data_IF_274759123949
#
_entry.id   IF_274759123949
#
_cell.length_a   1.000
_cell.length_b   1.000
_cell.length_c   1.000
_cell.angle_alpha   90.00
_cell.angle_beta   90.00
_cell.angle_gamma   90.00
#
_symmetry.space_group_name_H-M   'P 1'
#
loop_
_entity.id
_entity.type
_entity.pdbx_description
1 polymer ?
#
# COMPACT_ATOMS: atom_id res chain seq x y z
N UNK A 1 -35.54 -42.36 -90.10
CA UNK A 1 -34.13 -42.01 -90.77
C UNK A 1 -34.51 -40.14 -90.36
N UNK A 2 -33.97 -39.84 -88.89
CA UNK A 2 -32.77 -40.02 -88.35
C UNK A 2 -32.16 -38.99 -88.84
N UNK A 3 -31.88 -37.80 -88.75
CA UNK A 3 -30.57 -36.85 -89.11
C UNK A 3 -31.08 -35.74 -87.70
N UNK A 4 -29.49 -36.06 -86.68
CA UNK A 4 -29.21 -35.32 -85.59
C UNK A 4 -28.68 -34.24 -86.18
N UNK A 5 -28.32 -32.69 -85.18
CA UNK A 5 -28.06 -32.46 -84.65
C UNK A 5 -26.82 -32.19 -84.36
N UNK A 6 -26.34 -30.63 -84.25
CA UNK A 6 -25.40 -30.26 -83.57
C UNK A 6 -25.38 -28.60 -83.89
N UNK A 7 -25.49 -27.80 -82.15
CA UNK A 7 -25.40 -26.53 -82.59
C UNK A 7 -25.15 -26.23 -81.10
N UNK A 8 -23.66 -25.51 -81.63
CA UNK A 8 -23.06 -25.18 -80.61
C UNK A 8 -23.09 -23.98 -80.01
N UNK A 9 -23.38 -24.08 -78.64
CA UNK A 9 -24.21 -22.53 -78.01
C UNK A 9 -22.34 -22.37 -77.64
N UNK A 10 -21.85 -21.48 -77.94
CA UNK A 10 -20.64 -20.22 -77.21
C UNK A 10 -21.19 -19.52 -76.46
N UNK A 11 -21.03 -19.70 -74.97
CA UNK A 11 -21.33 -18.72 -74.04
C UNK A 11 -20.24 -17.98 -73.58
N UNK A 12 -20.62 -17.34 -74.36
CA UNK A 12 -18.91 -16.14 -73.62
C UNK A 12 -19.55 -15.37 -72.09
N UNK A 13 -18.90 -15.75 -71.36
CA UNK A 13 -18.78 -15.57 -69.66
C UNK A 13 -18.32 -14.03 -69.79
N UNK A 14 -18.45 -12.81 -69.75
CA UNK A 14 -18.21 -11.81 -69.84
C UNK A 14 -17.35 -11.85 -68.25
N UNK A 15 -15.95 -11.48 -67.84
CA UNK A 15 -15.80 -11.62 -66.58
C UNK A 15 -16.37 -10.55 -65.72
N UNK A 16 -17.15 -10.64 -64.73
CA UNK A 16 -17.50 -9.62 -63.86
C UNK A 16 -16.33 -8.89 -63.47
N UNK A 17 -16.54 -7.66 -64.06
CA UNK A 17 -15.36 -6.88 -63.23
C UNK A 17 -15.54 -6.06 -62.13
N UNK A 18 -15.39 -6.97 -61.27
CA UNK A 18 -15.52 -6.20 -59.83
C UNK A 18 -14.48 -5.06 -59.75
N UNK A 19 -15.20 -3.97 -59.64
CA UNK A 19 -14.49 -2.24 -59.82
C UNK A 19 -13.99 -2.66 -58.61
N UNK A 20 -12.58 -2.53 -58.23
CA UNK A 20 -12.07 -2.44 -56.47
C UNK A 20 -12.09 -0.70 -56.75
N UNK A 21 -12.70 0.02 -56.00
CA UNK A 21 -12.71 1.04 -55.56
C UNK A 21 -12.10 1.62 -54.32
N UNK A 22 -11.25 2.71 -54.85
CA UNK A 22 -10.90 3.48 -53.67
C UNK A 22 -11.32 4.86 -53.52
N UNK A 23 -11.76 5.84 -51.80
CA UNK A 23 -12.34 6.45 -51.92
C UNK A 23 -11.32 7.49 -51.01
N UNK A 24 -11.32 9.10 -51.35
CA UNK A 24 -10.58 10.43 -51.07
C UNK A 24 -11.11 10.09 -49.18
N UNK A 25 -9.92 10.45 -48.65
CA UNK A 25 -10.09 10.77 -47.26
C UNK A 25 -9.86 12.10 -47.12
N UNK A 26 -10.31 13.13 -46.49
CA UNK A 26 -9.91 14.38 -46.26
C UNK A 26 -9.21 14.63 -45.36
N UNK A 27 -8.85 13.67 -44.42
CA UNK A 27 -7.86 13.78 -43.52
C UNK A 27 -6.73 12.54 -43.75
N UNK A 28 -5.53 13.35 -43.76
CA UNK A 28 -3.93 12.55 -43.97
C UNK A 28 -3.77 11.58 -43.30
N UNK A 29 -3.23 10.19 -43.79
CA UNK A 29 -2.53 9.49 -43.09
C UNK A 29 -1.28 9.85 -42.38
N UNK A 30 -0.89 9.59 -41.04
CA UNK A 30 -0.05 9.47 -40.39
C UNK A 30 1.27 8.40 -40.46
N UNK A 31 1.61 7.97 -40.83
CA UNK A 31 2.39 6.91 -41.41
C UNK A 31 3.50 6.43 -42.09
N UNK A 32 4.06 5.29 -42.52
CA UNK A 32 5.30 4.65 -43.58
C UNK A 32 4.41 4.43 -44.65
N UNK A 33 5.12 5.11 -45.77
CA UNK A 33 4.75 4.69 -47.13
C UNK A 33 6.28 4.07 -48.00
N UNK A 34 5.68 3.47 -49.03
CA UNK A 34 6.70 2.89 -50.07
C UNK A 34 7.01 4.22 -51.03
N UNK A 35 8.28 3.70 -51.63
CA UNK A 35 8.70 4.75 -52.48
C UNK A 35 7.78 4.95 -53.43
N UNK A 36 7.96 6.51 -53.61
CA UNK A 36 6.73 7.44 -54.25
C UNK A 36 7.68 6.66 -55.83
N UNK A 37 6.64 6.58 -56.60
CA UNK A 37 6.66 6.45 -58.35
C UNK A 37 6.05 7.20 -58.93
N UNK A 38 6.10 7.51 -60.36
CA UNK A 38 5.22 8.76 -61.06
C UNK A 38 4.55 7.24 -62.01
N UNK A 39 3.11 8.03 -61.76
CA UNK A 39 1.87 8.11 -62.22
C UNK A 39 1.34 8.86 -63.54
N UNK A 40 0.55 8.80 -64.40
CA UNK A 40 -0.39 9.43 -65.15
C UNK A 40 -1.37 9.79 -64.68
N UNK A 41 -2.48 8.88 -64.54
CA UNK A 41 -3.69 9.03 -63.43
C UNK A 41 -4.19 8.68 -62.01
N UNK A 42 -4.84 8.96 -61.23
CA UNK A 42 -4.79 8.51 -60.40
C UNK A 42 -6.09 7.28 -60.29
N UNK A 43 -6.39 7.06 -61.75
CA UNK A 43 -6.77 5.29 -62.15
C UNK A 43 -5.49 4.33 -61.97
N UNK A 44 -4.32 4.87 -62.63
CA UNK A 44 -3.22 4.40 -62.82
C UNK A 44 -2.90 3.82 -61.22
N UNK A 45 -2.71 4.78 -60.48
CA UNK A 45 -2.43 4.52 -59.08
C UNK A 45 -3.25 3.40 -58.42
N UNK A 46 -4.54 3.76 -58.64
CA UNK A 46 -5.46 2.82 -57.94
C UNK A 46 -5.91 1.48 -58.63
N UNK A 47 -5.44 1.53 -59.68
CA UNK A 47 -4.95 -0.11 -60.15
C UNK A 47 -3.66 -0.56 -59.82
N UNK A 48 -2.45 -0.06 -60.17
CA UNK A 48 -1.61 -0.41 -59.30
C UNK A 48 -1.44 -0.81 -57.53
N UNK A 49 -2.25 -0.06 -56.61
CA UNK A 49 -2.42 -0.37 -55.48
C UNK A 49 -3.57 -1.90 -55.29
N UNK A 50 -4.87 -2.21 -56.17
CA UNK A 50 -5.48 -3.35 -56.38
C UNK A 50 -4.50 -4.34 -56.87
N UNK A 51 -3.68 -3.80 -57.84
CA UNK A 51 -3.02 -5.08 -58.41
C UNK A 51 -1.83 -5.86 -56.63
N UNK A 52 -1.65 -4.59 -56.02
CA UNK A 52 -0.90 -5.20 -54.98
C UNK A 52 -1.29 -5.37 -53.59
N UNK A 53 -2.65 -5.79 -53.57
CA UNK A 53 -3.45 -5.81 -52.67
C UNK A 53 -3.51 -4.79 -51.57
N UNK A 54 -3.24 -3.31 -51.96
CA UNK A 54 -3.43 -2.47 -51.16
C UNK A 54 -4.16 -1.93 -50.55
N UNK A 55 -4.58 -1.86 -49.03
CA UNK A 55 -5.16 -1.07 -48.13
C UNK A 55 -5.88 0.53 -48.46
N UNK A 56 -4.78 1.19 -48.74
CA UNK A 56 -4.43 2.66 -49.20
C UNK A 56 -3.11 3.25 -49.24
N UNK A 57 -3.27 4.28 -49.98
CA UNK A 57 -2.45 5.30 -50.71
C UNK A 57 -2.59 6.54 -51.25
N UNK A 58 -0.98 7.10 -50.98
CA UNK A 58 -1.18 8.81 -51.43
C UNK A 58 -0.81 9.16 -52.70
N UNK A 59 -1.68 9.92 -53.45
CA UNK A 59 -1.42 10.72 -54.74
C UNK A 59 -0.95 12.13 -54.26
N UNK A 60 0.81 12.61 -54.54
CA UNK A 60 1.14 13.66 -54.37
C UNK A 60 1.34 14.78 -55.94
N UNK A 61 0.65 16.01 -55.82
CA UNK A 61 0.84 16.73 -57.24
C UNK A 61 2.06 17.69 -56.73
N UNK A 62 2.94 16.75 -58.10
CA UNK A 62 4.32 17.91 -58.06
C UNK A 62 4.67 19.12 -58.30
N UNK A 63 3.98 19.82 -59.54
CA UNK A 63 3.57 20.52 -59.81
C UNK A 63 2.49 21.15 -60.49
N UNK A 64 1.63 22.24 -60.41
CA UNK A 64 0.65 23.11 -61.22
C UNK A 64 0.74 23.03 -62.77
N UNK A 65 2.02 23.53 -62.98
CA UNK A 65 2.51 23.41 -64.76
C UNK A 65 2.74 21.97 -65.24
N UNK A 66 3.08 21.10 -64.55
CA UNK A 66 3.51 19.88 -65.44
C UNK A 66 2.62 18.86 -65.27
N UNK A 67 1.28 18.93 -63.96
CA UNK A 67 0.83 17.90 -63.77
C UNK A 67 1.09 16.66 -63.09
N UNK A 68 2.72 16.28 -63.07
CA UNK A 68 3.05 15.13 -62.77
C UNK A 68 2.84 14.96 -61.54
N UNK A 69 2.09 13.60 -61.11
CA UNK A 69 1.72 13.24 -59.78
C UNK A 69 2.55 11.54 -59.96
N UNK A 70 2.90 11.91 -58.45
CA UNK A 70 3.22 10.68 -57.85
C UNK A 70 2.33 9.49 -56.81
N UNK A 71 2.67 7.99 -56.99
CA UNK A 71 1.65 7.38 -55.63
C UNK A 71 2.58 6.95 -55.12
N UNK A 72 2.55 6.35 -53.82
CA UNK A 72 3.02 5.89 -53.14
C UNK A 72 2.11 4.79 -51.83
N UNK A 73 2.59 3.52 -51.84
CA UNK A 73 1.52 2.67 -51.06
C UNK A 73 1.42 2.88 -49.49
N UNK A 74 0.26 2.82 -48.42
CA UNK A 74 0.34 2.90 -47.00
C UNK A 74 1.11 1.44 -46.72
N UNK A 75 2.21 1.03 -45.54
CA UNK A 75 3.01 0.38 -45.15
C UNK A 75 2.81 0.24 -44.23
N UNK A 76 2.59 1.38 -43.43
CA UNK A 76 2.08 1.14 -41.57
C UNK A 76 1.61 2.42 -41.09
N UNK A 77 0.21 2.05 -40.62
CA UNK A 77 -0.50 3.33 -40.62
C UNK A 77 0.08 3.59 -38.96
N UNK A 78 -0.14 4.58 -38.63
CA UNK A 78 -0.08 5.41 -36.58
C UNK A 78 -1.11 6.23 -36.60
N UNK A 79 -1.79 6.75 -37.47
CA UNK A 79 -2.90 7.51 -37.41
C UNK A 79 -3.60 8.35 -38.52
N UNK A 80 -4.47 9.50 -37.86
CA UNK A 80 -4.67 10.20 -38.92
C UNK A 80 -4.79 11.81 -38.21
N UNK A 81 -4.47 12.79 -39.34
CA UNK A 81 -3.53 14.16 -39.13
C UNK A 81 -4.96 14.79 -40.07
N UNK A 82 -4.53 16.29 -39.92
CA UNK A 82 -5.45 17.16 -40.53
C UNK A 82 -4.23 17.35 -41.78
N UNK A 83 -5.11 17.69 -42.95
CA UNK A 83 -3.97 17.99 -44.13
C UNK A 83 -3.41 19.09 -44.03
N UNK A 84 -2.08 18.91 -43.98
CA UNK A 84 -1.56 20.38 -44.15
C UNK A 84 -1.15 20.54 -45.47
N UNK A 85 -0.92 19.52 -46.34
CA UNK A 85 -0.53 20.00 -47.77
C UNK A 85 -1.65 20.09 -49.03
N UNK A 86 -1.86 20.59 -49.14
CA UNK A 86 -3.12 20.88 -50.41
C UNK A 86 -2.88 19.89 -51.53
N UNK A 87 -1.73 19.84 -51.51
CA UNK A 87 -0.92 18.67 -53.17
C UNK A 87 -1.12 16.98 -52.87
N UNK A 88 -1.42 16.79 -51.24
CA UNK A 88 -0.93 15.65 -50.77
C UNK A 88 -2.94 14.79 -50.79
N UNK A 89 -3.21 13.48 -51.21
CA UNK A 89 -4.46 13.65 -51.22
C UNK A 89 -4.13 11.69 -50.77
N UNK A 90 -4.98 11.43 -49.67
CA UNK A 90 -5.00 9.84 -49.53
C UNK A 90 -6.81 9.21 -49.89
N UNK A 91 -5.92 8.05 -50.10
CA UNK A 91 -7.07 7.11 -50.73
C UNK A 91 -7.08 6.27 -49.46
N UNK A 92 -8.53 4.96 -49.37
CA UNK A 92 -8.74 4.02 -48.48
C UNK A 92 -9.29 3.14 -49.51
N UNK A 93 -9.21 2.28 -49.53
CA UNK A 93 -10.14 0.47 -50.31
C UNK A 93 -11.27 0.61 -49.65
N UNK A 94 -12.35 0.90 -50.24
CA UNK A 94 -13.64 0.82 -50.50
C UNK A 94 -14.42 -0.63 -50.16
N UNK A 95 -14.48 -1.10 -49.36
CA UNK A 95 -15.25 -2.56 -49.46
C UNK A 95 -16.86 -3.13 -49.48
N UNK A 96 -17.17 -1.93 -49.95
CA UNK A 96 -18.83 -2.17 -49.34
C UNK A 96 -18.95 -2.50 -50.72
N UNK A 97 -19.81 -3.04 -50.98
CA UNK A 97 -20.34 -3.95 -52.45
C UNK A 97 -21.74 -3.12 -52.59
N UNK A 98 -22.46 -2.25 -52.10
CA UNK A 98 -23.91 -1.97 -52.59
C UNK A 98 -23.45 -0.39 -52.78
N UNK A 99 -23.98 -0.39 -53.74
CA UNK A 99 -24.23 1.06 -54.91
C UNK A 99 -23.72 1.90 -56.13
N UNK A 100 -24.23 2.19 -56.67
CA UNK A 100 -23.74 2.90 -57.90
C UNK A 100 -23.44 4.09 -57.76
N UNK A 101 -22.85 4.56 -57.23
CA UNK A 101 -22.29 6.46 -57.31
C UNK A 101 -21.14 6.34 -56.89
N UNK A 102 -20.21 6.51 -58.03
CA UNK A 102 -18.84 6.82 -57.17
C UNK A 102 -19.23 8.62 -57.45
N UNK A 103 -19.32 9.22 -56.21
CA UNK A 103 -18.99 10.71 -56.30
C UNK A 103 -18.08 11.28 -55.65
N UNK A 104 -17.28 11.97 -56.35
CA UNK A 104 -16.05 12.71 -55.84
C UNK A 104 -16.14 13.52 -54.50
N UNK A 105 -17.34 14.07 -54.71
CA UNK A 105 -17.76 14.94 -53.65
C UNK A 105 -18.69 14.39 -52.51
N UNK A 106 -18.20 13.50 -52.43
CA UNK A 106 -19.61 12.91 -51.56
C UNK A 106 -18.30 11.95 -50.41
N UNK A 107 -18.36 12.78 -49.38
CA UNK A 107 -17.05 12.25 -47.87
C UNK A 107 -18.06 11.29 -46.86
N UNK A 108 -16.95 10.48 -47.09
CA UNK A 108 -17.91 8.85 -46.30
C UNK A 108 -16.55 9.04 -44.54
N UNK A 109 -17.41 8.37 -43.47
CA UNK A 109 -16.67 8.53 -42.65
C UNK A 109 -15.72 7.00 -42.27
N UNK A 110 -14.56 7.74 -42.11
CA UNK A 110 -13.32 5.87 -41.87
C UNK A 110 -13.99 5.10 -41.67
N UNK A 111 -14.63 5.16 -39.97
CA UNK A 111 -15.46 3.71 -39.43
C UNK A 111 -16.11 2.94 -40.49
N UNK A 112 -17.03 3.68 -41.56
CA UNK A 112 -17.89 3.11 -42.33
C UNK A 112 -17.23 2.01 -43.44
N UNK A 113 -16.15 2.31 -43.78
CA UNK A 113 -14.72 1.47 -44.44
C UNK A 113 -14.47 0.05 -43.92
N UNK A 114 -15.02 0.86 -42.55
CA UNK A 114 -13.64 -0.55 -41.44
C UNK A 114 -14.81 -1.42 -41.25
N UNK A 115 -15.93 -1.06 -41.44
CA UNK A 115 -17.30 -2.26 -41.22
C UNK A 115 -16.78 -3.63 -41.95
N UNK A 116 -16.54 -4.13 -42.87
CA UNK A 116 -16.14 -5.02 -43.83
C UNK A 116 -15.52 -6.11 -42.99
N UNK A 117 -15.50 -7.08 -43.00
CA UNK A 117 -14.83 -8.56 -42.90
C UNK A 117 -13.67 -8.58 -44.02
N UNK A 118 -12.31 -7.98 -43.39
CA UNK A 118 -11.41 -7.97 -44.48
C UNK A 118 -10.90 -9.09 -45.44
N UNK A 119 -11.86 -9.32 -46.52
CA UNK A 119 -11.67 -10.80 -47.19
C UNK A 119 -10.32 -10.41 -48.16
N UNK A 120 -9.60 -9.03 -48.33
CA UNK A 120 -7.95 -9.10 -48.82
C UNK A 120 -7.25 -10.29 -48.22
N UNK A 121 -7.51 -11.23 -48.90
CA UNK A 121 -6.20 -12.05 -48.14
C UNK A 121 -4.36 -11.25 -48.64
N UNK A 122 -4.08 -11.00 -47.43
CA UNK A 122 -2.77 -10.05 -47.43
C UNK A 122 -2.50 -9.61 -46.12
N UNK A 123 -1.24 -9.40 -45.67
CA UNK A 123 -0.60 -8.46 -44.76
C UNK A 123 -1.28 -7.42 -44.34
N UNK A 124 -1.91 -6.36 -45.30
CA UNK A 124 -2.66 -5.33 -45.18
C UNK A 124 -3.88 -5.00 -43.99
N UNK A 125 -4.57 -6.38 -43.94
CA UNK A 125 -5.88 -6.36 -43.09
C UNK A 125 -5.66 -5.72 -41.58
N UNK A 126 -3.98 -6.00 -41.00
CA UNK A 126 -3.63 -5.41 -39.92
C UNK A 126 -3.45 -4.24 -39.79
N UNK A 127 -3.70 -3.58 -40.87
CA UNK A 127 -3.30 -1.90 -40.90
C UNK A 127 -4.92 -1.44 -40.80
N UNK A 128 -5.91 -2.19 -41.40
CA UNK A 128 -7.07 -1.58 -41.71
C UNK A 128 -7.75 -2.23 -39.70
N UNK A 129 -6.89 -3.31 -39.04
CA UNK A 129 -7.40 -3.30 -37.87
C UNK A 129 -6.76 -2.40 -37.03
N UNK A 130 -5.17 -1.94 -37.27
CA UNK A 130 -5.12 -0.46 -36.80
C UNK A 130 -5.69 0.73 -37.21
N UNK A 131 -6.35 0.88 -38.13
CA UNK A 131 -7.08 2.13 -38.18
C UNK A 131 -8.16 2.00 -37.38
N UNK A 132 -9.00 0.81 -37.03
CA UNK A 132 -9.98 0.35 -36.57
C UNK A 132 -9.77 0.85 -34.99
N UNK A 133 -8.66 0.18 -34.54
CA UNK A 133 -8.56 0.35 -33.15
C UNK A 133 -7.87 1.75 -32.77
N UNK A 134 -7.19 2.75 -33.79
CA UNK A 134 -7.05 3.79 -33.64
C UNK A 134 -8.68 4.23 -33.76
N UNK A 135 -9.60 4.83 -34.51
CA UNK A 135 -10.64 5.49 -34.77
C UNK A 135 -11.84 4.92 -33.40
N UNK A 136 -11.59 3.41 -32.80
CA UNK A 136 -12.35 3.13 -31.63
C UNK A 136 -11.53 3.88 -30.45
N UNK A 137 -10.09 4.10 -30.10
CA UNK A 137 -9.50 4.91 -29.42
C UNK A 137 -9.50 6.65 -29.16
N UNK A 138 -9.50 6.84 -30.41
CA UNK A 138 -9.80 8.52 -30.45
C UNK A 138 -11.43 8.71 -30.45
N UNK A 139 -12.00 7.98 -30.71
CA UNK A 139 -14.02 8.15 -31.07
C UNK A 139 -13.65 8.44 -32.67
N UNK A 140 -14.78 7.34 -33.17
CA UNK A 140 -15.25 7.71 -34.41
C UNK A 140 -16.23 8.63 -35.21
N UNK A 141 -15.94 10.25 -34.21
CA UNK A 141 -16.63 11.25 -34.37
C UNK A 141 -15.53 12.62 -34.36
N UNK A 142 -14.27 12.01 -34.17
CA UNK A 142 -13.42 13.04 -34.00
C UNK A 142 -13.25 13.26 -35.79
N UNK A 143 -12.80 15.00 -35.63
CA UNK A 143 -12.08 15.40 -36.95
C UNK A 143 -11.29 14.36 -37.84
N UNK A 144 -10.45 13.51 -36.99
CA UNK A 144 -9.36 12.91 -37.38
C UNK A 144 -9.94 11.56 -38.09
N UNK A 145 -11.41 11.20 -37.57
CA UNK A 145 -11.96 9.87 -38.04
C UNK A 145 -13.39 9.96 -38.92
N UNK A 146 -13.71 11.60 -38.61
CA UNK A 146 -15.34 11.84 -39.14
C UNK A 146 -15.16 13.14 -40.01
N UNK A 147 -15.42 13.16 -40.93
CA UNK A 147 -14.80 14.73 -41.72
C UNK A 147 -15.93 15.64 -41.14
N UNK A 148 -15.46 17.19 -41.82
CA UNK A 148 -15.99 18.28 -40.62
C UNK A 148 -18.29 18.15 -40.64
N UNK A 149 -17.99 18.82 -39.67
CA UNK A 149 -19.87 19.34 -39.01
C UNK A 149 -20.86 18.49 -38.33
N UNK A 150 -20.41 17.77 -37.28
CA UNK A 150 -21.12 18.05 -35.94
C UNK A 150 -20.17 18.46 -34.88
N UNK A 151 -20.97 19.95 -34.53
CA UNK A 151 -20.79 19.78 -33.30
C UNK A 151 -21.06 18.78 -32.43
N UNK A 152 -20.01 18.36 -31.45
CA UNK A 152 -20.01 17.38 -30.30
C UNK A 152 -20.42 17.67 -29.62
N UNK A 153 -22.01 17.42 -30.09
CA UNK A 153 -23.10 16.86 -28.06
C UNK A 153 -22.82 15.65 -27.99
N UNK A 154 -22.13 15.32 -26.95
CA UNK A 154 -22.36 14.66 -25.87
C UNK A 154 -21.34 13.13 -26.18
N UNK A 155 -20.05 13.32 -26.02
CA UNK A 155 -19.03 12.00 -25.99
C UNK A 155 -19.72 11.62 -24.27
N UNK A 156 -20.64 10.94 -24.17
CA UNK A 156 -21.10 10.67 -22.75
C UNK A 156 -19.78 9.66 -22.09
N UNK A 157 -19.81 9.57 -20.87
CA UNK A 157 -18.98 8.79 -20.18
C UNK A 157 -19.43 7.52 -19.59
N UNK A 158 -18.48 6.83 -19.79
CA UNK A 158 -18.82 5.44 -19.58
C UNK A 158 -20.46 5.37 -18.19
N UNK A 159 -20.77 4.09 -18.11
CA UNK A 159 -21.94 4.02 -17.02
C UNK A 159 -21.43 4.42 -15.90
N UNK A 160 -21.96 4.94 -14.96
CA UNK A 160 -21.48 5.29 -13.92
C UNK A 160 -20.34 7.04 -13.35
N UNK A 161 -20.27 7.18 -14.78
CA UNK A 161 -19.32 8.68 -15.00
C UNK A 161 -20.35 10.09 -15.34
N UNK A 162 -19.59 10.79 -15.02
CA UNK A 162 -20.10 11.95 -15.37
C UNK A 162 -19.13 12.96 -16.25
N UNK A 163 -20.00 13.40 -17.06
CA UNK A 163 -18.50 14.10 -18.09
C UNK A 163 -18.43 15.82 -17.26
N UNK A 164 -16.92 15.89 -17.38
CA UNK A 164 -16.86 17.34 -16.77
C UNK A 164 -16.34 18.14 -17.92
N UNK A 165 -17.01 19.49 -18.04
CA UNK A 165 -16.77 20.32 -19.21
C UNK A 165 -16.04 21.37 -19.01
N UNK A 166 -15.14 21.00 -19.59
CA UNK A 166 -13.34 21.85 -19.77
C UNK A 166 -13.43 23.08 -20.58
N UNK A 167 -12.79 23.94 -19.54
CA UNK A 167 -13.04 25.78 -20.22
C UNK A 167 -12.74 25.80 -22.05
N UNK A 168 -12.04 24.71 -22.62
CA UNK A 168 -11.31 24.33 -23.83
C UNK A 168 -11.98 23.06 -24.43
N UNK A 169 -12.84 22.82 -24.75
CA UNK A 169 -13.90 21.99 -25.47
C UNK A 169 -13.54 20.20 -25.46
N UNK A 170 -12.63 20.26 -24.01
CA UNK A 170 -11.97 18.80 -23.92
C UNK A 170 -13.04 18.33 -23.12
N UNK A 171 -13.67 16.69 -23.30
CA UNK A 171 -14.53 16.00 -22.30
C UNK A 171 -13.53 15.11 -21.48
N UNK A 172 -13.51 15.61 -20.47
CA UNK A 172 -13.26 14.18 -19.12
C UNK A 172 -14.55 13.92 -18.46
N UNK A 173 -13.89 12.85 -17.90
CA UNK A 173 -14.68 11.73 -16.62
C UNK A 173 -14.29 11.62 -15.79
N UNK A 174 -15.46 11.43 -14.62
CA UNK A 174 -15.07 11.84 -13.43
C UNK A 174 -16.25 10.56 -13.47
N UNK A 175 -16.01 9.95 -12.12
CA UNK A 175 -17.20 8.78 -11.06
C UNK A 175 -18.27 9.72 -11.19
N UNK A 176 -19.30 9.35 -10.89
CA UNK A 176 -20.45 9.73 -10.27
C UNK A 176 -20.18 10.52 -8.82
N UNK A 177 -20.60 11.26 -8.54
CA UNK A 177 -20.70 11.96 -7.30
C UNK A 177 -18.98 13.07 -7.05
N UNK A 178 -18.51 12.43 -7.68
CA UNK A 178 -16.88 13.25 -7.58
C UNK A 178 -16.87 14.68 -8.72
N UNK A 179 -15.85 15.46 -8.31
CA UNK A 179 -16.27 16.55 -9.48
C UNK A 179 -14.42 16.60 -9.94
N UNK A 180 -14.14 17.00 -10.88
CA UNK A 180 -12.61 17.43 -11.71
C UNK A 180 -11.62 18.19 -10.33
N UNK A 181 -10.74 17.94 -9.76
CA UNK A 181 -10.16 18.47 -8.87
C UNK A 181 -8.58 19.04 -9.59
N UNK A 182 -8.25 18.40 -10.66
CA UNK A 182 -6.70 18.70 -11.66
C UNK A 182 -6.95 17.77 -12.76
N UNK A 183 -6.43 18.38 -14.03
CA UNK A 183 -5.91 18.15 -15.21
C UNK A 183 -4.35 17.82 -15.37
N UNK A 184 -3.73 16.34 -15.58
CA UNK A 184 -2.47 16.77 -15.43
C UNK A 184 -2.12 15.66 -16.89
N UNK A 185 -1.59 15.96 -17.82
CA UNK A 185 -0.73 15.25 -19.10
C UNK A 185 -2.36 14.41 -19.72
N UNK A 186 -3.36 15.14 -19.87
CA UNK A 186 -4.73 14.82 -20.57
C UNK A 186 -5.59 13.73 -19.33
N UNK A 187 -5.25 13.15 -18.32
CA UNK A 187 -5.71 12.58 -17.17
C UNK A 187 -6.70 13.67 -16.41
N UNK A 188 -7.76 13.47 -16.31
CA UNK A 188 -8.61 13.55 -15.08
C UNK A 188 -8.08 12.97 -13.29
N UNK A 189 -8.10 13.76 -12.75
CA UNK A 189 -7.86 13.60 -11.05
C UNK A 189 -9.14 14.02 -10.61
N UNK A 190 -10.05 13.15 -10.38
CA UNK A 190 -11.42 13.41 -9.90
C UNK A 190 -11.37 13.30 -8.12
N UNK A 191 -11.97 14.10 -7.40
CA UNK A 191 -12.40 14.10 -5.90
C UNK A 191 -13.78 14.03 -5.56
N UNK A 192 -14.31 13.24 -4.58
CA UNK A 192 -15.29 14.01 -4.26
C UNK A 192 -15.44 15.08 -3.68
N UNK A 193 -17.19 15.49 -3.97
CA UNK A 193 -17.45 17.21 -3.71
C UNK A 193 -17.04 17.86 -2.43
N UNK A 194 -16.75 17.43 -1.06
CA UNK A 194 -16.59 17.85 0.30
C UNK A 194 -14.65 17.60 0.05
N UNK A 195 -14.15 17.37 -1.15
CA UNK A 195 -12.61 16.71 -0.75
C UNK A 195 -11.74 17.52 -1.57
N UNK A 196 -10.66 18.14 -1.30
CA UNK A 196 -9.72 18.71 -2.26
C UNK A 196 -8.34 17.85 -2.37
N UNK A 197 -7.61 17.58 -3.65
CA UNK A 197 -6.64 17.22 -4.32
C UNK A 197 -5.55 17.64 -3.61
N UNK A 198 -4.58 16.66 -3.13
CA UNK A 198 -3.43 17.38 -2.31
C UNK A 198 -2.12 16.47 -2.86
N UNK A 199 -2.63 15.45 -4.03
CA UNK A 199 -1.36 14.95 -4.84
C UNK A 199 -1.97 13.79 -5.44
N UNK A 200 -0.90 13.53 -5.92
CA UNK A 200 -1.36 11.90 -6.86
C UNK A 200 0.21 11.32 -6.39
N UNK A 201 -0.38 9.89 -6.11
CA UNK A 201 0.40 8.72 -5.81
C UNK A 201 0.36 7.46 -6.51
N UNK A 202 0.91 6.89 -7.08
CA UNK A 202 1.25 5.74 -8.16
C UNK A 202 -0.33 5.97 -9.31
N UNK A 203 -0.20 7.20 -9.73
CA UNK A 203 -1.19 7.58 -10.57
C UNK A 203 -2.53 7.21 -10.14
N UNK A 204 -3.16 7.73 -8.74
CA UNK A 204 -4.08 7.32 -8.44
C UNK A 204 -4.36 9.28 -7.52
N UNK A 205 -5.36 10.10 -7.57
CA UNK A 205 -5.69 11.01 -6.58
C UNK A 205 -5.98 10.53 -5.62
N UNK A 206 -4.76 11.44 -4.87
CA UNK A 206 -5.16 11.52 -3.17
C UNK A 206 -6.22 12.73 -2.81
N UNK A 207 -7.31 12.39 -2.07
CA UNK A 207 -8.32 13.64 -2.15
C UNK A 207 -8.70 13.47 -0.41
N UNK A 208 -8.07 15.08 0.35
CA UNK A 208 -8.25 15.07 1.57
C UNK A 208 -9.43 16.08 2.19
N UNK A 209 -9.90 15.68 2.99
CA UNK A 209 -10.39 17.39 3.61
C UNK A 209 -9.80 18.45 3.83
N UNK A 210 -10.63 19.91 3.14
CA UNK A 210 -9.39 21.06 3.32
C UNK A 210 -8.31 21.25 4.87
N UNK A 211 -8.76 20.87 5.80
CA UNK A 211 -8.29 21.02 6.85
C UNK A 211 -7.24 19.40 6.96
N UNK A 212 -7.02 18.74 6.67
CA UNK A 212 -6.15 17.07 6.69
C UNK A 212 -4.61 17.83 5.99
N UNK A 213 -4.07 17.20 6.75
CA UNK A 213 -2.47 17.02 6.23
C UNK A 213 -2.32 16.35 5.07
N UNK A 214 -1.21 16.60 3.90
CA UNK A 214 -0.47 15.40 3.10
C UNK A 214 0.82 15.39 3.09
N UNK A 215 1.60 14.77 3.09
CA UNK A 215 2.93 14.49 2.69
C UNK A 215 3.23 14.07 1.32
N UNK A 216 3.70 14.92 0.44
CA UNK A 216 4.21 14.10 -0.89
C UNK A 216 4.91 12.87 -0.88
N UNK A 217 4.17 12.10 -1.66
CA UNK A 217 4.71 10.77 -1.73
C UNK A 217 4.00 9.85 -1.52
N UNK A 218 2.81 10.11 -0.76
CA UNK A 218 2.37 9.11 0.35
C UNK A 218 0.92 9.00 -0.11
N UNK A 219 0.41 7.50 0.05
CA UNK A 219 -1.35 7.14 -0.14
C UNK A 219 -2.30 7.74 0.96
N UNK A 220 -1.87 8.40 2.06
CA UNK A 220 -3.18 8.95 2.55
C UNK A 220 -2.75 10.16 3.29
N UNK A 221 -4.10 11.02 3.20
CA UNK A 221 -3.98 12.33 3.82
C UNK A 221 -4.28 11.85 5.98
N UNK A 222 -3.62 12.89 6.41
CA UNK A 222 -3.80 12.98 8.09
C UNK A 222 -4.44 13.66 8.84
N UNK A 223 -5.31 13.56 10.00
CA UNK A 223 -6.24 14.44 10.19
C UNK A 223 -5.82 15.82 10.74
N UNK A 224 -6.50 16.56 10.96
CA UNK A 224 -6.31 18.18 11.30
C UNK A 224 -5.74 17.47 13.17
N UNK A 225 -4.41 18.19 12.91
CA UNK A 225 -3.97 18.11 14.16
C UNK A 225 -2.55 17.01 14.59
N UNK A 226 -2.73 15.87 12.94
CA UNK A 226 -1.76 15.00 13.19
C UNK A 226 -1.03 15.03 12.01
N UNK A 227 0.20 14.87 11.61
CA UNK A 227 1.12 14.64 10.85
C UNK A 227 1.39 13.01 9.93
N UNK A 228 1.88 13.21 8.72
CA UNK A 228 2.95 11.77 8.46
C UNK A 228 3.95 11.35 9.27
N UNK A 229 3.84 10.50 10.09
CA UNK A 229 4.83 9.68 10.58
C UNK A 229 5.41 8.51 10.06
N UNK A 230 6.59 8.33 9.93
CA UNK A 230 7.43 7.03 9.63
C UNK A 230 8.03 6.20 10.72
N UNK A 231 8.30 5.02 11.15
CA UNK A 231 9.29 4.44 12.00
C UNK A 231 8.87 2.79 11.65
N UNK A 232 10.08 2.37 12.15
CA UNK A 232 9.89 0.85 12.17
C UNK A 232 9.62 -0.25 10.66
N UNK A 233 9.91 0.64 9.26
CA UNK A 233 8.72 0.33 8.71
C UNK A 233 7.45 0.52 8.75
N UNK A 234 6.81 0.94 9.37
CA UNK A 234 5.13 1.57 9.58
C UNK A 234 4.81 3.28 9.29
N UNK A 235 4.09 3.61 8.72
CA UNK A 235 3.48 4.96 8.00
C UNK A 235 2.40 4.93 8.70
N UNK A 236 1.81 5.91 9.66
CA UNK A 236 1.16 6.47 10.23
C UNK A 236 0.58 8.08 10.80
N UNK A 237 -0.43 8.15 11.30
CA UNK A 237 -0.77 9.75 11.47
C UNK A 237 -0.98 9.92 12.68
N UNK A 238 0.29 10.58 12.92
CA UNK A 238 0.80 10.89 14.55
C UNK A 238 0.75 12.09 14.60
N UNK A 239 0.60 12.43 16.22
CA UNK A 239 0.48 13.76 16.86
C UNK A 239 1.94 14.17 16.70
N UNK A 240 2.41 15.34 16.45
CA UNK A 240 3.76 16.03 16.94
C UNK A 240 4.83 15.36 17.95
N UNK A 241 6.12 15.06 17.04
CA UNK A 241 6.58 14.52 18.53
C UNK A 241 6.60 12.66 18.48
N UNK A 242 5.40 12.28 18.01
CA UNK A 242 5.33 10.64 18.23
C UNK A 242 5.41 9.97 16.93
N UNK A 243 5.47 8.64 17.05
CA UNK A 243 6.09 7.67 15.82
C UNK A 243 5.18 6.63 15.75
N UNK A 244 4.72 5.91 14.82
CA UNK A 244 3.87 4.75 14.81
C UNK A 244 4.38 3.66 15.21
N UNK A 245 3.87 3.15 15.98
CA UNK A 245 4.34 1.63 16.80
C UNK A 245 3.21 0.83 16.73
N UNK A 246 3.24 -0.45 16.48
CA UNK A 246 2.60 -1.90 16.56
C UNK A 246 2.20 -2.35 18.07
N UNK A 247 1.77 -2.45 18.36
CA UNK A 247 1.26 -3.18 19.52
C UNK A 247 1.64 -5.20 19.55
N UNK A 248 1.07 -6.10 19.81
CA UNK A 248 1.51 -7.62 19.94
C UNK A 248 0.76 -8.13 19.54
N UNK A 249 -0.63 -7.30 19.52
CA UNK A 249 -1.94 -7.84 18.63
C UNK A 249 -2.21 -7.45 17.23
N UNK A 250 -1.40 -6.41 16.96
CA UNK A 250 -0.71 -5.66 15.32
C UNK A 250 -1.46 -4.68 15.13
N UNK A 251 -2.02 -4.05 16.33
CA UNK A 251 -2.74 -2.89 15.94
C UNK A 251 -1.83 -1.38 16.30
N UNK A 252 -2.36 -0.21 15.31
CA UNK A 252 -0.97 0.45 14.97
C UNK A 252 -1.86 2.14 16.29
N UNK A 253 -0.80 2.51 17.21
CA UNK A 253 -1.00 3.73 17.01
C UNK A 253 0.27 4.67 17.70
N UNK A 254 0.18 5.88 18.33
CA UNK A 254 1.16 6.57 17.87
C UNK A 254 2.39 6.92 19.23
N UNK A 255 3.36 6.44 19.80
CA UNK A 255 4.15 6.47 21.16
C UNK A 255 5.00 7.56 20.69
N UNK A 256 5.71 7.63 21.85
CA UNK A 256 7.11 8.36 21.84
C UNK A 256 8.60 7.41 21.15
N UNK A 257 9.01 7.89 20.95
CA UNK A 257 10.37 7.14 20.13
C UNK A 257 11.02 5.66 21.26
N UNK A 258 11.15 4.77 20.88
CA UNK A 258 11.53 3.51 21.57
C UNK A 258 10.41 2.96 22.71
N UNK A 259 8.93 3.29 22.68
CA UNK A 259 8.09 3.14 23.67
C UNK A 259 7.30 2.27 22.41
N UNK A 260 6.58 1.07 22.70
CA UNK A 260 5.54 0.49 22.02
C UNK A 260 4.00 0.65 22.57
N UNK A 261 2.96 0.63 21.71
CA UNK A 261 1.46 1.38 21.72
C UNK A 261 1.15 -0.26 21.85
N UNK A 262 0.18 0.40 23.15
CA UNK A 262 -0.19 -1.08 24.04
C UNK A 262 -2.02 -1.20 23.63
N UNK A 263 -2.79 0.05 23.85
CA UNK A 263 -4.04 0.23 23.22
C UNK A 263 -4.53 1.69 23.31
N UNK A 264 -5.59 1.98 23.04
CA UNK A 264 -5.98 3.18 22.63
C UNK A 264 -7.72 3.01 24.20
N UNK A 265 -6.94 4.74 24.70
CA UNK A 265 -8.53 4.83 25.58
C UNK A 265 -8.85 5.77 25.41
N UNK A 266 -10.58 6.51 25.56
CA UNK A 266 -10.56 7.98 25.78
C UNK A 266 -10.12 8.66 24.40
N UNK A 267 -9.73 8.21 23.06
CA UNK A 267 -9.11 8.62 22.23
C UNK A 267 -7.70 8.73 22.10
N UNK A 268 -6.95 8.81 23.65
CA UNK A 268 -5.24 8.99 23.76
C UNK A 268 -4.51 7.08 23.22
N UNK A 269 -3.14 6.96 22.72
CA UNK A 269 -2.74 6.19 22.83
C UNK A 269 -2.23 5.99 24.03
N UNK A 270 -1.78 4.60 24.39
CA UNK A 270 -0.95 4.38 25.68
C UNK A 270 0.00 3.48 25.83
N UNK A 271 1.34 3.79 25.80
CA UNK A 271 2.66 3.76 25.33
C UNK A 271 3.49 3.07 26.39
N UNK A 272 4.09 1.65 26.37
CA UNK A 272 4.73 1.34 27.26
C UNK A 272 6.18 0.96 26.68
N UNK A 273 7.23 0.51 27.91
CA UNK A 273 8.50 -0.29 27.14
C UNK A 273 8.10 -1.65 26.82
N UNK A 274 8.99 -1.83 25.73
CA UNK A 274 8.91 -3.10 25.18
C UNK A 274 8.65 -4.45 26.64
N UNK A 275 7.18 -5.20 26.32
CA UNK A 275 7.41 -6.43 27.11
C UNK A 275 6.69 -5.65 28.74
N UNK A 276 6.20 -4.69 28.91
CA UNK A 276 5.57 -3.96 30.08
C UNK A 276 3.89 -3.53 29.68
N UNK A 277 3.00 -4.26 30.37
CA UNK A 277 1.36 -3.78 30.26
C UNK A 277 1.05 -2.42 30.75
N UNK A 278 0.38 -1.60 29.86
CA UNK A 278 -0.23 -0.66 30.50
C UNK A 278 -0.80 -0.64 31.55
N UNK A 279 -1.05 0.42 33.13
CA UNK A 279 -1.75 0.20 34.07
C UNK A 279 -2.48 1.01 34.62
N UNK A 280 -1.69 2.12 34.11
CA UNK A 280 -2.54 3.56 34.60
C UNK A 280 -1.65 4.63 33.84
N UNK A 281 -2.99 5.71 33.94
CA UNK A 281 -2.46 6.76 33.53
C UNK A 281 -2.34 8.18 34.58
N UNK A 282 -1.33 8.92 34.93
CA UNK A 282 -1.77 10.10 35.65
C UNK A 282 -0.91 11.30 34.97
N UNK A 283 -1.25 12.33 35.35
CA UNK A 283 -0.64 13.66 35.02
C UNK A 283 -0.36 13.39 33.35
N UNK A 284 -0.76 12.87 32.64
CA UNK A 284 -0.23 12.34 31.29
C UNK A 284 0.80 11.79 30.74
N UNK A 285 1.35 10.71 32.14
CA UNK A 285 1.93 9.93 32.11
C UNK A 285 1.51 8.76 32.45
N UNK A 286 1.83 7.57 30.98
CA UNK A 286 1.11 6.31 31.56
C UNK A 286 2.67 5.30 32.18
N UNK A 287 1.94 5.03 33.30
CA UNK A 287 2.81 4.04 34.01
C UNK A 287 2.50 2.56 33.45
N UNK A 288 3.52 1.58 33.47
CA UNK A 288 3.87 0.30 32.79
C UNK A 288 4.22 -0.43 34.01
N UNK A 289 3.72 -1.58 33.94
CA UNK A 289 4.46 -3.08 34.91
C UNK A 289 4.70 -3.82 34.08
N UNK A 290 5.51 -4.59 34.09
CA UNK A 290 6.48 -6.46 33.46
C UNK A 290 5.30 -6.88 33.50
N UNK A 291 4.76 -7.51 32.44
CA UNK A 291 4.15 -8.89 32.78
C UNK A 291 4.56 -9.50 33.67
N UNK A 292 3.04 -10.05 34.32
CA UNK A 292 3.49 -11.16 35.80
C UNK A 292 3.42 -9.57 36.82
N UNK A 293 3.32 -8.25 36.96
CA UNK A 293 3.85 -7.63 37.95
C UNK A 293 2.34 -6.57 38.05
N UNK A 294 1.74 -6.52 39.57
CA UNK A 294 0.72 -5.57 39.92
C UNK A 294 1.05 -3.77 39.99
N UNK A 295 0.65 -3.21 39.96
CA UNK A 295 0.96 -1.69 40.25
C UNK A 295 -0.01 -1.51 41.44
N UNK A 296 1.10 -0.94 42.13
CA UNK A 296 1.21 -0.67 43.66
C UNK A 296 1.30 0.82 43.97
N UNK A 297 1.96 1.60 43.31
CA UNK A 297 1.87 2.78 44.18
C UNK A 297 3.37 3.79 42.51
N UNK A 298 3.82 4.82 42.70
CA UNK A 298 4.28 5.45 42.02
C UNK A 298 5.57 6.16 42.58
N UNK A 299 6.58 6.41 41.83
CA UNK A 299 7.80 7.07 42.55
C UNK A 299 8.14 7.85 41.38
N UNK A 300 8.06 9.56 41.51
CA UNK A 300 8.29 10.30 40.83
C UNK A 300 7.13 10.13 39.39
N UNK A 301 7.59 9.78 38.12
CA UNK A 301 7.38 9.46 36.84
C UNK A 301 7.34 7.98 36.44
N UNK A 302 7.98 7.08 37.84
CA UNK A 302 8.07 5.47 37.38
C UNK A 302 7.23 5.16 38.13
N UNK A 303 6.62 3.92 37.68
CA UNK A 303 5.31 3.06 38.25
C UNK A 303 6.01 2.16 39.43
N UNK A 304 5.54 1.55 40.36
CA UNK A 304 6.55 0.60 41.26
C UNK A 304 5.06 -0.43 41.37
N UNK A 305 5.83 -1.38 40.75
CA UNK A 305 5.15 -2.24 40.18
C UNK A 305 5.89 -3.74 41.36
N UNK A 306 4.99 -4.80 41.26
CA UNK A 306 5.35 -5.50 42.49
C UNK A 306 4.49 -7.33 41.75
N UNK A 307 5.46 -8.33 42.00
CA UNK A 307 4.67 -9.46 41.51
C UNK A 307 3.42 -10.01 41.90
N UNK A 308 2.75 -10.62 41.19
CA UNK A 308 1.29 -10.72 41.41
C UNK A 308 1.35 -11.92 42.85
N UNK A 309 0.54 -10.96 43.70
CA UNK A 309 0.39 -11.52 45.15
C UNK A 309 1.31 -10.93 46.08
N UNK A 310 2.30 -10.13 45.85
CA UNK A 310 3.07 -9.16 47.10
C UNK A 310 3.05 -7.96 46.74
N UNK A 311 2.97 -6.73 47.89
CA UNK A 311 2.92 -5.47 48.25
C UNK A 311 4.22 -5.08 48.38
N UNK A 312 4.21 -3.90 47.75
CA UNK A 312 5.49 -2.59 47.78
C UNK A 312 5.25 -2.49 49.62
N UNK A 313 6.04 -2.77 50.19
CA UNK A 313 6.82 -2.17 51.42
C UNK A 313 7.53 -0.72 51.68
N UNK A 314 9.31 -0.80 50.62
CA UNK A 314 9.89 0.26 51.08
C UNK A 314 10.84 -0.02 49.62
N UNK A 315 11.60 1.35 49.10
CA UNK A 315 13.16 0.75 48.68
C UNK A 315 13.93 0.97 49.97
N UNK A 316 14.59 -0.04 49.74
CA UNK A 316 16.13 -0.27 50.13
C UNK A 316 17.12 -0.44 49.21
N UNK A 317 18.25 0.18 49.66
CA UNK A 317 19.73 0.05 48.98
C UNK A 317 19.45 0.75 47.56
N UNK A 318 18.54 1.10 47.32
CA UNK A 318 18.11 1.61 45.73
C UNK A 318 17.06 0.84 44.95
N UNK A 319 16.40 -0.14 45.76
CA UNK A 319 16.02 -1.76 45.21
C UNK A 319 14.64 -1.64 45.60
N UNK A 320 13.39 -1.46 44.94
CA UNK A 320 12.15 -1.99 45.09
C UNK A 320 11.92 -3.51 46.32
N UNK A 321 10.96 -3.47 46.98
CA UNK A 321 11.27 -4.26 48.60
C UNK A 321 9.56 -4.78 47.97
N UNK A 322 9.21 -6.04 47.52
CA UNK A 322 7.84 -6.31 47.60
C UNK A 322 8.35 -7.50 48.38
N UNK A 323 6.71 -7.80 49.72
CA UNK A 323 7.06 -8.39 49.73
C UNK A 323 5.44 -9.20 49.70
N UNK A 324 5.21 -10.70 49.62
CA UNK A 324 4.10 -11.33 50.12
C UNK A 324 3.10 -10.53 51.27
N UNK A 325 1.60 -10.47 50.96
CA UNK A 325 0.77 -9.87 52.00
C UNK A 325 1.01 -10.79 53.57
N UNK A 326 1.27 -11.65 53.05
CA UNK A 326 1.09 -12.69 54.41
C UNK A 326 2.43 -12.48 55.28
N UNK A 327 3.45 -11.49 54.49
CA UNK A 327 5.05 -11.37 55.36
C UNK A 327 4.94 -10.43 56.37
N UNK A 328 5.96 -10.56 57.33
CA UNK A 328 6.24 -9.44 58.25
C UNK A 328 7.37 -8.73 57.54
N UNK A 329 7.07 -7.42 57.49
CA UNK A 329 7.92 -6.51 56.69
C UNK A 329 8.49 -5.43 58.35
N UNK A 330 10.56 -5.51 58.17
CA UNK A 330 10.85 -4.26 58.98
C UNK A 330 11.45 -3.51 58.17
N UNK A 331 10.89 -2.62 58.30
CA UNK A 331 11.57 -1.02 57.44
C UNK A 331 12.65 -0.90 57.95
N UNK A 332 13.89 -0.12 57.18
CA UNK A 332 14.69 0.27 57.17
C UNK A 332 15.70 -1.39 56.81
N UNK A 333 15.23 -2.43 57.19
CA UNK A 333 16.21 -3.73 56.25
C UNK A 333 16.07 -4.32 55.02
N UNK A 334 14.90 -4.14 54.38
CA UNK A 334 14.64 -4.81 53.26
C UNK A 334 14.12 -5.78 53.31
N UNK A 335 13.60 -6.77 54.31
CA UNK A 335 13.54 -7.60 54.65
C UNK A 335 11.90 -8.13 54.99
N UNK A 336 11.67 -9.00 53.81
CA UNK A 336 10.54 -9.63 54.21
C UNK A 336 10.35 -11.09 55.14
N UNK A 337 10.15 -11.22 56.05
CA UNK A 337 9.95 -12.51 56.65
C UNK A 337 8.83 -13.25 56.42
N UNK A 338 8.62 -14.60 56.56
CA UNK A 338 7.66 -15.44 55.50
C UNK A 338 6.79 -15.38 56.90
N UNK A 339 5.23 -15.28 56.64
CA UNK A 339 4.14 -15.62 57.51
C UNK A 339 4.36 -16.47 58.94
N UNK A 340 4.19 -15.63 60.30
CA UNK A 340 4.35 -16.16 61.52
C UNK A 340 6.20 -15.93 61.91
N UNK A 341 6.55 -15.47 60.83
CA UNK A 341 8.26 -15.08 61.17
C UNK A 341 8.14 -13.71 61.68
N UNK A 342 9.13 -13.04 62.08
CA UNK A 342 9.68 -11.38 62.61
C UNK A 342 11.43 -11.25 62.51
N UNK A 343 11.59 -10.29 61.92
CA UNK A 343 12.71 -9.90 62.15
C UNK A 343 13.22 -9.21 63.52
N UNK A 344 14.50 -10.25 62.96
CA UNK A 344 15.23 -10.56 65.00
C UNK A 344 16.59 -9.85 64.74
N UNK A 345 16.89 -8.67 65.26
CA UNK A 345 18.40 -8.77 65.43
C UNK A 345 19.05 -8.31 66.51
N UNK A 346 20.35 -9.61 66.40
CA UNK A 346 20.74 -9.89 68.54
C UNK A 346 22.32 -10.70 67.87
N UNK A 347 22.89 -9.59 68.99
CA UNK A 347 24.09 -9.44 68.72
C UNK A 347 25.10 -9.65 67.42
N UNK A 348 24.54 -8.65 66.33
CA UNK A 348 25.16 -8.37 65.03
C UNK A 348 24.50 -9.66 64.47
N UNK A 349 23.38 -10.80 64.87
CA UNK A 349 23.39 -11.38 63.49
C UNK A 349 21.34 -11.06 63.25
N UNK A 350 21.28 -11.17 62.23
CA UNK A 350 19.74 -10.67 61.85
C UNK A 350 19.56 -12.22 60.68
N UNK A 351 18.02 -12.19 61.61
CA UNK A 351 17.19 -13.57 60.96
C UNK A 351 15.95 -13.07 60.98
N UNK A 352 14.96 -13.98 59.60
CA UNK A 352 13.76 -14.15 60.75
C UNK A 352 13.23 -15.22 61.41
N UNK A 353 12.71 -14.93 62.59
CA UNK A 353 13.25 -15.88 63.54
C UNK A 353 11.17 -16.08 63.92
N UNK A 354 11.09 -17.30 64.42
CA UNK A 354 9.42 -17.25 65.51
C UNK A 354 9.36 -16.57 66.36
N UNK A 355 8.42 -16.08 66.88
CA UNK A 355 8.24 -15.58 68.46
C UNK A 355 9.00 -15.97 69.45
N UNK A 356 9.41 -15.37 70.05
CA UNK A 356 10.01 -15.91 71.45
C UNK A 356 11.52 -16.45 71.40
N UNK A 357 11.99 -16.10 69.23
CA UNK A 357 13.31 -16.78 69.25
C UNK A 357 14.30 -15.28 69.23
N UNK A 358 15.40 -15.38 69.14
CA UNK A 358 16.38 -14.87 68.72
C UNK A 358 17.52 -14.99 67.50
N UNK A 359 17.93 -14.12 66.66
CA UNK A 359 18.81 -14.32 65.71
C UNK A 359 20.15 -14.64 66.39
N UNK A 360 21.14 -15.79 66.00
CA UNK A 360 22.06 -15.84 66.37
C UNK A 360 23.50 -16.13 65.71
N UNK A 361 24.52 -15.84 65.45
CA UNK A 361 25.29 -16.51 64.39
C UNK A 361 26.37 -16.98 64.82
N UNK A 362 26.86 -18.35 64.49
CA UNK A 362 27.65 -19.17 64.72
C UNK A 362 29.32 -18.61 64.17
N UNK A 363 29.80 -19.34 64.56
CA UNK A 363 31.80 -18.81 64.14
C UNK A 363 31.85 -18.29 62.52
N UNK A 364 31.59 -19.63 61.89
CA UNK A 364 31.66 -19.21 60.63
C UNK A 364 30.76 -18.54 59.77
N UNK A 365 30.17 -17.65 60.38
CA UNK A 365 29.01 -16.79 59.80
C UNK A 365 27.82 -17.52 59.76
N UNK A 366 27.10 -18.66 59.73
CA UNK A 366 25.72 -19.46 59.61
C UNK A 366 25.13 -18.28 60.80
N UNK A 367 23.76 -18.31 60.17
CA UNK A 367 22.71 -17.61 61.23
C UNK A 367 21.69 -19.11 61.19
N UNK A 368 20.97 -18.77 62.33
CA UNK A 368 19.90 -19.22 63.05
C UNK A 368 19.36 -19.07 64.18
N UNK A 369 18.05 -19.49 64.79
CA UNK A 369 17.38 -18.64 65.41
C UNK A 369 17.10 -19.69 66.95
N UNK A 370 17.48 -19.18 67.85
CA UNK A 370 17.77 -19.51 69.17
C UNK A 370 16.98 -19.15 70.07
N UNK A 371 16.90 -19.95 71.53
CA UNK A 371 15.38 -19.49 72.54
C UNK A 371 15.75 -18.44 73.65
N UNK A 372 17.31 -18.77 73.54
CA UNK A 372 17.75 -17.74 74.71
C UNK A 372 17.84 -16.16 73.67
N UNK A 373 18.30 -14.99 74.20
CA UNK A 373 18.90 -13.68 73.63
C UNK A 373 20.47 -13.96 73.69
N UNK A 374 20.86 -15.17 74.62
CA UNK A 374 22.34 -15.09 75.12
C UNK A 374 23.04 -16.74 74.24
N UNK A 375 22.33 -17.06 73.77
CA UNK A 375 22.88 -18.50 73.16
C UNK A 375 23.10 -18.36 72.38
N UNK A 376 24.49 -19.40 71.94
CA UNK A 376 25.31 -19.37 71.18
C UNK A 376 25.04 -20.22 70.48
N UNK A 377 24.89 -19.95 69.13
CA UNK A 377 24.81 -20.59 67.55
C UNK A 377 26.25 -21.36 67.51
N UNK A 378 26.28 -22.86 67.43
CA UNK A 378 27.21 -23.81 67.30
C UNK A 378 27.03 -24.36 66.14
N UNK A 379 28.16 -24.57 65.44
CA UNK A 379 27.80 -25.35 64.44
C UNK A 379 29.68 -26.42 64.42
N UNK A 380 28.99 -27.54 63.75
CA UNK A 380 29.92 -28.48 63.51
C UNK A 380 29.96 -29.46 62.11
N UNK A 381 30.80 -29.73 61.29
CA UNK A 381 30.73 -30.31 60.54
C UNK A 381 32.24 -31.16 60.39
N UNK A 382 31.76 -32.60 60.42
CA UNK A 382 32.49 -33.80 60.10
C UNK A 382 31.71 -34.49 59.12
N UNK A 383 31.98 -33.92 58.22
CA UNK A 383 31.80 -34.53 56.54
C UNK A 383 30.20 -33.97 56.77
N UNK A 384 29.35 -34.55 55.98
CA UNK A 384 27.42 -34.74 55.97
C UNK A 384 27.52 -35.69 56.50
N UNK A 385 26.08 -35.41 57.83
CA UNK A 385 25.74 -33.94 57.70
C UNK A 385 26.32 -32.93 58.80
N UNK A 386 25.96 -31.69 58.60
CA UNK A 386 26.59 -30.43 59.32
C UNK A 386 25.32 -30.55 60.75
N UNK A 387 26.24 -30.09 61.99
CA UNK A 387 25.27 -29.98 62.78
C UNK A 387 25.16 -28.73 63.50
N UNK A 388 23.53 -28.22 64.05
CA UNK A 388 23.56 -26.95 64.58
C UNK A 388 23.08 -27.22 65.50
N UNK A 389 23.08 -26.20 66.74
CA UNK A 389 22.92 -26.47 67.89
C UNK A 389 22.96 -25.08 68.54
N UNK A 390 21.81 -24.26 69.22
CA UNK A 390 21.61 -23.24 70.33
C UNK A 390 22.27 -23.69 71.72
N UNK A 391 23.38 -23.00 72.24
CA UNK A 391 23.82 -23.99 73.70
C UNK A 391 23.49 -22.22 74.30
N UNK A 392 22.88 -22.77 75.81
CA UNK A 392 22.95 -21.50 76.46
C UNK A 392 24.37 -20.91 77.31
N UNK A 393 24.57 -19.71 77.50
CA UNK A 393 25.44 -19.35 78.08
C UNK A 393 26.50 -20.31 79.31
N UNK A 394 27.80 -20.37 79.38
CA UNK A 394 27.92 -20.96 80.51
C UNK A 394 28.55 -22.50 80.07
N UNK A 395 27.86 -22.88 78.76
CA UNK A 395 27.66 -24.37 78.51
C UNK A 395 28.48 -24.63 77.31
N UNK A 396 29.40 -25.88 77.10
CA UNK A 396 30.20 -26.10 76.34
C UNK A 396 29.58 -26.99 75.22
N UNK A 397 29.42 -26.39 73.81
CA UNK A 397 29.13 -27.61 72.66
C UNK A 397 29.90 -28.96 72.73
N UNK A 398 29.58 -29.76 72.55
CA UNK A 398 30.31 -31.26 72.59
C UNK A 398 29.68 -32.15 71.56
N UNK A 399 30.58 -32.61 70.98
CA UNK A 399 29.80 -33.74 69.57
C UNK A 399 30.44 -35.31 70.22
N UNK A 400 29.44 -36.42 70.82
CA UNK A 400 29.60 -37.38 70.69
C UNK A 400 29.52 -38.05 69.41
N UNK A 401 30.40 -39.66 69.44
CA UNK A 401 29.87 -40.58 68.53
C UNK A 401 28.04 -40.65 68.38
N UNK A 402 27.66 -40.31 69.08
CA UNK A 402 26.08 -40.03 68.65
C UNK A 402 25.38 -39.27 68.74
N UNK A 403 25.55 -37.88 69.21
CA UNK A 403 24.83 -36.69 69.05
C UNK A 403 25.64 -35.33 69.52
N UNK A 404 25.30 -34.18 69.06
CA UNK A 404 25.71 -32.68 69.05
C UNK A 404 24.91 -32.17 70.17
N UNK A 405 25.72 -32.30 71.98
CA UNK A 405 24.88 -31.79 72.82
C UNK A 405 25.96 -30.28 73.29
N UNK A 406 25.00 -29.71 73.85
CA UNK A 406 25.49 -28.47 75.02
C UNK A 406 25.50 -29.40 76.22
N UNK A 407 26.66 -28.83 76.81
CA UNK A 407 27.26 -29.53 78.38
C UNK A 407 27.38 -28.41 79.23
N UNK A 408 26.98 -28.46 80.48
CA UNK A 408 27.22 -27.03 81.15
C UNK A 408 28.16 -27.46 82.25
N UNK A 409 29.11 -26.69 81.82
CA UNK A 409 30.32 -26.54 82.78
C UNK A 409 30.93 -26.51 84.14
#
# INVERSE_FOLDING_TARGET
MAHFLLLVLVIISAPVWTQVRYTFLPSRYNGLFDKEFTVASLDECSLAATAKNKIGFRVTIKSEEKKEMTCAFLRQFSGLVNRSDPNDYDFILDTKADDNVCLWNTVRNVSQFISGSCTVKGADCMVLENMKKFCTFVGTDTAECASHQYTVKNIECPSGQITVDLKKGKHLCCPSGEKLAEERNGKAYCCPLNKKLKGIFNGKAICCNPSDNYKTGTSFCCPTGKQYSSGNGLEHCCPSGLVPSKSTSGSIGCCPYGRTYVKTQNGVDHCCPNTENFVKREGGIDYCCPNGETFQGKRGEVAICCPNGNIYKEHYNGNKICCPTTDNYKAGTGRCCGSGLFYNKNNGAEACCPPNKYAARASNGYINCCKGKDDKLHIYTLGDPTYLRCCEPGTTFKLDEKAAKCVKN
#
